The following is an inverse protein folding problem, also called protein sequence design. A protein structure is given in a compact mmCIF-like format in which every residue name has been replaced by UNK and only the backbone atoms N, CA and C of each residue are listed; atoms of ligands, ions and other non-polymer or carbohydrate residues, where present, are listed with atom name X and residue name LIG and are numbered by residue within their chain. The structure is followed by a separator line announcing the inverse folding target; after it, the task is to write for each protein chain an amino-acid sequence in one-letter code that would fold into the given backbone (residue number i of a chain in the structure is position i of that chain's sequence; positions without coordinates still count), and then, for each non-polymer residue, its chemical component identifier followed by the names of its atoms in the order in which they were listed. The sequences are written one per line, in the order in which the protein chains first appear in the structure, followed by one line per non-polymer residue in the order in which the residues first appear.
data_IF_777042133399
#
_entry.id   IF_777042133399
#
_cell.length_a   1.000
_cell.length_b   1.000
_cell.length_c   1.000
_cell.angle_alpha   90.00
_cell.angle_beta   90.00
_cell.angle_gamma   90.00
#
_symmetry.space_group_name_H-M   'P 1'
#
loop_
_entity.id
_entity.type
_entity.pdbx_description
1 polymer ?
#
# COMPACT_ATOMS: atom_id res chain seq x y z
N UNK A 1 -17.28 -17.31 -24.49
CA UNK A 1 -16.34 -16.42 -24.56
C UNK A 1 -16.55 -14.90 -24.25
N UNK A 2 -17.40 -13.74 -24.51
CA UNK A 2 -17.09 -12.62 -23.84
C UNK A 2 -17.59 -12.74 -22.81
N UNK A 3 -18.78 -13.39 -22.12
CA UNK A 3 -19.21 -13.58 -20.99
C UNK A 3 -18.29 -14.36 -19.85
N UNK A 4 -17.61 -15.30 -20.65
CA UNK A 4 -16.68 -15.94 -19.36
C UNK A 4 -15.57 -15.54 -19.07
N UNK A 5 -14.87 -14.64 -20.19
CA UNK A 5 -13.99 -14.01 -20.20
C UNK A 5 -14.24 -12.89 -18.77
N UNK A 6 -15.31 -11.70 -18.54
CA UNK A 6 -15.83 -10.80 -18.19
C UNK A 6 -16.01 -11.79 -16.83
N UNK A 7 -16.36 -12.73 -16.53
CA UNK A 7 -16.72 -13.47 -15.62
C UNK A 7 -15.39 -13.58 -14.78
N UNK A 8 -14.46 -14.48 -15.33
CA UNK A 8 -13.11 -14.62 -14.62
C UNK A 8 -12.63 -13.39 -14.20
N UNK A 9 -12.37 -12.24 -14.90
CA UNK A 9 -11.87 -10.94 -14.82
C UNK A 9 -12.19 -10.39 -13.45
N UNK A 10 -14.00 -10.45 -13.37
CA UNK A 10 -14.31 -10.14 -12.20
C UNK A 10 -14.14 -10.91 -10.90
N UNK A 11 -13.61 -12.22 -11.24
CA UNK A 11 -13.56 -13.22 -10.22
C UNK A 11 -12.11 -13.17 -9.80
N UNK A 12 -11.42 -12.73 -10.86
CA UNK A 12 -10.26 -12.22 -10.31
C UNK A 12 -9.69 -11.07 -9.37
N UNK A 13 -10.31 -10.29 -10.26
CA UNK A 13 -9.82 -8.92 -10.30
C UNK A 13 -10.60 -8.20 -8.61
N UNK A 14 -11.71 -8.51 -8.12
CA UNK A 14 -12.41 -8.73 -6.66
C UNK A 14 -11.46 -8.80 -5.27
N UNK A 15 -11.00 -10.00 -5.48
CA UNK A 15 -10.10 -10.55 -4.34
C UNK A 15 -8.80 -9.37 -4.27
N UNK A 16 -7.75 -8.94 -5.33
CA UNK A 16 -7.14 -8.40 -5.59
C UNK A 16 -7.57 -6.82 -4.60
N UNK A 17 -8.73 -5.81 -5.41
CA UNK A 17 -9.49 -4.79 -4.76
C UNK A 17 -8.99 -4.93 -3.42
N UNK A 18 -10.55 -6.15 -2.82
CA UNK A 18 -10.60 -6.37 -1.30
C UNK A 18 -9.02 -6.50 -0.57
N UNK A 19 -8.34 -7.09 -1.15
CA UNK A 19 -7.16 -7.41 -0.86
C UNK A 19 -5.98 -5.90 -0.32
N UNK A 20 -5.84 -5.23 -1.57
CA UNK A 20 -5.10 -3.59 -1.46
C UNK A 20 -6.23 -2.68 -0.36
N UNK A 21 -7.65 -2.53 -0.70
CA UNK A 21 -8.58 -1.56 0.73
C UNK A 21 -8.24 -2.25 2.43
N UNK A 22 -8.36 -3.67 2.36
CA UNK A 22 -8.20 -4.26 3.94
C UNK A 22 -6.92 -3.51 4.07
N UNK A 23 -5.53 -4.04 3.76
CA UNK A 23 -4.21 -3.15 3.91
C UNK A 23 -4.36 -1.80 4.43
N UNK A 24 -4.92 -0.89 3.53
CA UNK A 24 -4.85 0.13 4.00
C UNK A 24 -5.81 0.64 5.09
N UNK A 25 -7.02 -0.43 5.38
CA UNK A 25 -7.82 0.13 6.62
C UNK A 25 -7.07 -1.06 8.06
N UNK A 26 -6.11 -1.65 7.84
CA UNK A 26 -5.48 -2.48 8.53
C UNK A 26 -4.27 -1.65 9.09
N UNK A 27 -3.69 -0.64 8.37
CA UNK A 27 -2.27 0.46 8.55
C UNK A 27 -3.08 1.33 9.01
N UNK A 28 -4.28 1.59 9.40
CA UNK A 28 -4.71 2.32 9.60
C UNK A 28 -5.21 2.00 11.36
N UNK A 29 -5.41 0.82 11.35
CA UNK A 29 -6.47 -0.09 12.52
C UNK A 29 -5.46 -0.01 13.70
N UNK A 30 -3.93 -0.49 13.04
CA UNK A 30 -2.65 -0.81 13.64
C UNK A 30 -2.37 0.34 14.53
N UNK A 31 -2.95 1.57 13.83
CA UNK A 31 -2.42 2.64 14.95
C UNK A 31 -3.31 3.00 15.70
N UNK A 32 -4.43 3.10 15.40
CA UNK A 32 -5.75 3.58 15.95
C UNK A 32 -5.87 2.76 17.89
N UNK A 33 -5.88 1.40 17.20
CA UNK A 33 -5.90 0.52 18.48
C UNK A 33 -4.77 0.37 19.61
N UNK A 34 -3.38 1.05 19.17
CA UNK A 34 -2.35 1.15 20.18
C UNK A 34 -2.92 2.39 21.02
N UNK A 35 -3.20 3.54 20.24
CA UNK A 35 -3.57 4.60 21.02
C UNK A 35 -4.75 4.52 21.76
N UNK A 36 -5.76 3.95 20.88
CA UNK A 36 -7.34 3.57 22.02
C UNK A 36 -7.03 2.72 23.27
N UNK A 37 -5.71 1.87 23.20
CA UNK A 37 -5.12 1.01 24.48
C UNK A 37 -4.72 2.28 25.54
N UNK A 38 -5.38 2.80 26.28
CA UNK A 38 -5.05 3.73 26.81
C UNK A 38 -4.15 3.53 28.66
N UNK A 39 -4.30 2.12 28.19
CA UNK A 39 -3.83 1.61 29.35
C UNK A 39 -1.86 1.12 29.67
N UNK A 40 -1.20 2.12 30.13
CA UNK A 40 -0.33 1.78 31.05
C UNK A 40 1.32 0.89 29.69
N UNK A 41 0.89 0.03 28.46
CA UNK A 41 1.52 -0.30 27.49
C UNK A 41 2.60 1.18 26.71
N UNK A 42 1.71 1.36 25.58
CA UNK A 42 2.58 2.88 25.61
C UNK A 42 3.52 3.87 26.42
N UNK A 43 3.08 3.89 27.42
CA UNK A 43 3.55 4.95 28.14
C UNK A 43 5.08 4.34 28.81
N UNK A 44 5.35 2.89 29.05
CA UNK A 44 5.99 1.86 29.26
C UNK A 44 7.29 1.97 28.11
N UNK A 45 6.55 1.60 26.92
CA UNK A 45 7.18 1.83 25.46
C UNK A 45 8.18 2.89 25.11
N UNK A 46 7.21 3.98 25.02
CA UNK A 46 7.60 5.52 25.20
C UNK A 46 8.48 5.94 26.29
N UNK A 47 8.66 5.61 27.18
CA UNK A 47 10.10 5.38 28.58
C UNK A 47 10.77 4.97 28.26
N UNK A 48 10.57 3.30 27.72
CA UNK A 48 12.12 2.35 27.54
C UNK A 48 13.21 3.97 26.74
N UNK A 49 14.26 3.83 27.04
CA UNK A 49 15.33 4.67 26.04
C UNK A 49 15.64 4.04 24.90
N UNK A 50 14.83 3.62 24.39
CA UNK A 50 14.94 3.01 22.95
C UNK A 50 14.01 3.62 21.52
N UNK A 51 15.02 4.06 20.25
CA UNK A 51 14.21 4.72 19.67
C UNK A 51 12.88 4.64 19.16
N UNK A 52 12.07 5.84 19.29
CA UNK A 52 10.50 5.72 18.79
C UNK A 52 11.10 5.36 17.58
N UNK A 53 11.73 5.37 16.63
CA UNK A 53 11.83 4.70 15.37
C UNK A 53 11.97 3.91 15.00
N UNK A 54 12.10 2.91 15.60
CA UNK A 54 12.08 1.34 15.63
C UNK A 54 10.79 1.18 15.86
N UNK A 55 10.35 1.30 16.54
CA UNK A 55 8.27 0.99 16.66
C UNK A 55 7.50 1.51 15.43
N UNK A 56 8.32 2.29 14.56
CA UNK A 56 7.45 2.90 13.19
C UNK A 56 8.25 1.81 12.03
N UNK A 57 9.28 1.57 12.37
CA UNK A 57 10.10 0.56 11.59
C UNK A 57 9.52 -0.90 11.48
N UNK A 58 9.16 -1.11 12.87
CA UNK A 58 8.81 -2.71 12.80
C UNK A 58 7.26 -2.64 12.48
N UNK A 59 6.34 -1.70 12.39
CA UNK A 59 4.77 -1.47 12.23
C UNK A 59 5.20 -1.53 10.72
N UNK A 60 6.08 -0.45 9.99
CA UNK A 60 6.18 -0.93 8.34
C UNK A 60 6.70 -2.49 8.18
N UNK A 61 7.76 -2.70 8.74
CA UNK A 61 8.07 -4.31 8.25
C UNK A 61 6.71 -5.29 8.21
N UNK A 62 5.90 -5.32 9.58
CA UNK A 62 4.97 -6.05 9.56
C UNK A 62 3.80 -5.58 8.39
N UNK A 63 3.58 -4.37 7.96
CA UNK A 63 2.52 -3.82 7.11
C UNK A 63 3.55 -5.03 5.66
N UNK A 64 4.87 -4.80 5.34
CA UNK A 64 5.28 -5.40 3.72
C UNK A 64 5.50 -7.10 4.28
N UNK A 65 5.58 -7.34 5.38
CA UNK A 65 5.39 -8.96 5.49
C UNK A 65 3.35 -9.22 5.18
N UNK A 66 2.69 -9.04 5.96
CA UNK A 66 1.36 -8.93 5.12
C UNK A 66 1.18 -8.90 4.06
N UNK A 67 1.92 -7.81 3.26
CA UNK A 67 1.53 -7.50 1.90
C UNK A 67 2.09 -8.98 1.19
N UNK A 68 3.13 -9.17 1.47
CA UNK A 68 4.04 -10.12 0.37
C UNK A 68 2.77 -11.36 0.80
N UNK A 69 2.37 -11.86 2.30
CA UNK A 69 1.79 -12.85 2.38
C UNK A 69 0.35 -12.73 1.60
N UNK A 70 -0.53 -11.72 1.30
CA UNK A 70 -1.89 -11.90 0.88
C UNK A 70 -1.32 -11.54 -0.40
N UNK A 71 -0.37 -11.17 -1.16
CA UNK A 71 0.11 -11.40 -2.73
C UNK A 71 0.03 -12.98 -2.95
N UNK A 72 0.77 -13.76 -1.92
CA UNK A 72 1.48 -15.45 -2.17
C UNK A 72 -0.26 -15.85 -2.22
N UNK A 73 -1.06 -15.75 -1.42
CA UNK A 73 -2.13 -16.69 -1.18
C UNK A 73 -2.99 -16.10 -1.92
N UNK A 74 -2.95 -15.12 -2.86
CA UNK A 74 -4.08 -14.50 -4.31
C UNK A 74 -3.67 -15.36 -5.35
N UNK A 75 -1.98 -15.27 -5.82
CA UNK A 75 -1.55 -16.46 -6.73
C UNK A 75 -1.71 -17.65 -6.19
N UNK A 76 -1.32 -18.25 -5.41
CA UNK A 76 -1.90 -19.72 -5.42
C UNK A 76 -3.38 -20.16 -5.36
N UNK A 77 -4.46 -18.75 -4.55
CA UNK A 77 -5.99 -18.87 -5.06
C UNK A 77 -5.99 -19.36 -6.24
N UNK A 78 -5.46 -18.70 -7.75
CA UNK A 78 -5.29 -18.60 -8.95
C UNK A 78 -4.82 -20.24 -9.09
N UNK A 79 -3.54 -20.72 -8.99
CA UNK A 79 -3.51 -21.29 -9.51
C UNK A 79 -4.15 -22.97 -8.81
N UNK A 80 -4.64 -22.73 -7.69
CA UNK A 80 -6.41 -23.65 -6.87
C UNK A 80 -7.18 -23.58 -8.11
N UNK A 81 -7.60 -22.36 -8.17
CA UNK A 81 -8.78 -22.60 -9.22
C UNK A 81 -9.02 -22.69 -10.08
N UNK A 82 -7.70 -23.07 -11.04
CA UNK A 82 -7.25 -23.70 -12.19
C UNK A 82 -7.59 -24.93 -12.07
N UNK A 83 -6.44 -25.48 -11.29
CA UNK A 83 -6.73 -26.94 -10.60
C UNK A 83 -8.36 -27.57 -10.93
N UNK A 84 -8.31 -26.94 -10.02
CA UNK A 84 -10.31 -27.01 -9.02
C UNK A 84 -10.79 -27.55 -10.86
N UNK A 85 -11.08 -26.55 -11.18
CA UNK A 85 -12.15 -25.95 -12.59
C UNK A 85 -11.17 -27.28 -13.47
N UNK A 86 -10.19 -27.45 -13.60
CA UNK A 86 -9.38 -28.69 -14.57
C UNK A 86 -10.35 -30.55 -14.18
N UNK A 87 -10.21 -30.39 -12.82
CA UNK A 87 -10.55 -31.68 -12.39
C UNK A 87 -12.37 -31.72 -12.66
N UNK A 88 -12.99 -30.73 -12.11
CA UNK A 88 -14.55 -31.22 -12.23
C UNK A 88 -15.00 -30.79 -14.04
N UNK A 89 -14.05 -30.55 -14.90
CA UNK A 89 -14.54 -30.10 -15.96
C UNK A 89 -13.62 -30.23 -17.14
N UNK A 90 -13.13 -31.85 -17.58
CA UNK A 90 -11.96 -31.80 -18.40
C UNK A 90 -12.27 -31.52 -19.79
N UNK A 91 -13.56 -31.01 -20.51
CA UNK A 91 -13.29 -30.15 -21.79
C UNK A 91 -12.10 -29.01 -21.35
N UNK A 92 -12.10 -28.17 -20.36
CA UNK A 92 -11.34 -26.85 -20.52
C UNK A 92 -9.42 -27.37 -20.50
N UNK A 93 -9.18 -28.69 -19.94
CA UNK A 93 -8.27 -28.82 -20.10
C UNK A 93 -7.48 -29.40 -21.88
N UNK A 94 -8.26 -29.69 -22.72
CA UNK A 94 -8.20 -29.96 -23.85
C UNK A 94 -8.06 -28.52 -24.64
N UNK A 95 -8.24 -27.51 -24.27
CA UNK A 95 -7.73 -25.99 -24.69
C UNK A 95 -6.32 -25.09 -24.43
N UNK A 96 -5.16 -26.45 -23.69
CA UNK A 96 -3.92 -26.31 -23.65
C UNK A 96 -3.46 -24.61 -22.86
N UNK A 97 -4.50 -24.55 -21.81
CA UNK A 97 -4.55 -23.01 -21.52
C UNK A 97 -3.60 -23.13 -20.09
N UNK A 98 -2.34 -22.81 -20.01
CA UNK A 98 -1.15 -22.86 -19.11
C UNK A 98 -1.63 -22.06 -17.60
N UNK A 99 -1.71 -22.26 -16.40
CA UNK A 99 -1.88 -21.74 -15.20
C UNK A 99 -1.43 -19.92 -15.63
N UNK A 100 0.02 -20.37 -15.52
CA UNK A 100 0.69 -18.89 -16.26
C UNK A 100 -0.13 -17.73 -17.63
N UNK A 101 -0.55 -18.71 -18.15
CA UNK A 101 -1.29 -17.55 -19.46
C UNK A 101 -2.55 -16.74 -18.52
N UNK A 102 -3.15 -17.39 -17.39
CA UNK A 102 -4.68 -16.91 -16.38
C UNK A 102 -3.91 -15.84 -15.83
N UNK A 103 -2.41 -16.00 -15.42
CA UNK A 103 -1.55 -14.58 -14.28
C UNK A 103 -1.31 -13.63 -15.44
N UNK A 104 -0.64 -13.87 -17.07
CA UNK A 104 -0.42 -12.92 -17.41
C UNK A 104 -1.31 -12.51 -18.05
N UNK A 105 -2.50 -12.43 -18.76
CA UNK A 105 -3.59 -11.95 -19.82
C UNK A 105 -4.62 -11.72 -18.85
N UNK A 106 -4.91 -11.59 -17.62
CA UNK A 106 -5.60 -10.76 -16.26
C UNK A 106 -5.48 -9.44 -16.38
N UNK A 107 -6.08 -8.73 -16.10
CA UNK A 107 -6.13 -7.22 -16.23
C UNK A 107 -5.64 -6.96 -14.81
N UNK A 108 -6.24 -7.57 -13.81
CA UNK A 108 -5.46 -7.89 -12.33
C UNK A 108 -3.81 -8.27 -11.86
N UNK A 109 -3.55 -9.04 -12.73
CA UNK A 109 -2.93 -10.33 -12.05
C UNK A 109 -1.22 -9.66 -12.23
N UNK A 110 -0.87 -8.18 -13.42
CA UNK A 110 -0.19 -7.69 -13.38
C UNK A 110 0.19 -6.67 -12.56
N UNK A 111 -0.77 -6.14 -11.51
CA UNK A 111 -0.53 -5.52 -10.30
C UNK A 111 0.28 -6.70 -9.28
N UNK A 112 -0.15 -7.79 -9.24
CA UNK A 112 0.65 -8.59 -8.51
C UNK A 112 1.56 -9.64 -8.71
N UNK A 113 1.90 -9.80 -9.68
CA UNK A 113 3.01 -10.39 -10.77
C UNK A 113 3.60 -9.87 -11.81
N UNK A 114 4.09 -8.68 -11.80
CA UNK A 114 4.52 -7.84 -12.88
C UNK A 114 6.02 -8.31 -13.54
N UNK A 115 5.22 -8.67 -15.14
CA UNK A 115 6.11 -9.48 -15.83
C UNK A 115 7.86 -8.85 -15.96
N UNK A 116 7.98 -7.97 -15.29
CA UNK A 116 9.05 -6.51 -15.77
C UNK A 116 9.56 -6.21 -14.02
N UNK A 117 10.83 -6.40 -13.61
CA UNK A 117 11.52 -6.22 -12.55
C UNK A 117 11.51 -4.60 -12.12
N UNK A 118 11.03 -3.91 -13.35
CA UNK A 118 11.00 -2.31 -13.05
C UNK A 118 9.35 -2.37 -12.96
N UNK A 119 8.67 -3.18 -13.65
CA UNK A 119 7.48 -2.71 -12.87
C UNK A 119 7.06 -2.90 -11.60
N UNK A 120 7.90 -4.08 -11.31
CA UNK A 120 7.90 -4.60 -9.86
C UNK A 120 8.20 -3.66 -8.86
N UNK A 121 9.15 -3.08 -9.02
CA UNK A 121 10.33 -2.17 -7.88
C UNK A 121 8.72 -0.71 -7.78
N UNK A 122 8.32 -0.51 -9.11
CA UNK A 122 7.09 0.57 -9.21
C UNK A 122 5.96 0.35 -8.40
N UNK A 123 5.59 -0.85 -8.92
CA UNK A 123 4.27 -1.11 -8.14
C UNK A 123 4.66 -1.23 -6.11
N UNK A 124 5.83 -2.17 -6.00
CA UNK A 124 6.18 -2.09 -4.75
C UNK A 124 6.20 -0.68 -4.11
N UNK A 125 7.02 0.26 -4.58
CA UNK A 125 7.39 1.26 -4.33
C UNK A 125 6.12 2.60 -3.97
N UNK A 126 4.95 2.12 -4.94
CA UNK A 126 4.06 2.60 -4.67
C UNK A 126 3.01 2.12 -3.77
N UNK A 127 3.29 0.68 -3.48
CA UNK A 127 2.13 0.40 -2.24
C UNK A 127 2.93 1.00 -0.67
N UNK A 128 4.38 1.07 -0.77
CA UNK A 128 5.30 1.11 0.03
C UNK A 128 4.73 3.15 0.43
N UNK A 129 4.65 3.73 -0.55
CA UNK A 129 4.33 5.31 -0.37
C UNK A 129 2.84 5.28 0.24
N UNK A 130 1.85 4.28 -0.77
CA UNK A 130 0.21 4.54 0.27
C UNK A 130 0.48 3.80 1.67
N UNK A 131 1.27 3.31 2.17
CA UNK A 131 1.25 2.59 3.46
C UNK A 131 1.61 3.75 4.20
N UNK A 132 2.49 4.46 4.26
CA UNK A 132 3.24 5.15 4.60
C UNK A 132 2.91 6.50 4.75
N UNK A 133 1.81 7.02 3.63
CA UNK A 133 1.15 8.23 4.23
C UNK A 133 -0.44 7.69 4.48
N UNK A 134 -0.95 6.16 5.01
CA UNK A 134 -2.02 6.12 5.45
C UNK A 134 -1.04 6.25 7.07
N UNK A 135 -0.21 5.77 7.24
CA UNK A 135 0.24 5.85 8.61
C UNK A 135 0.94 6.92 9.18
N UNK A 136 1.27 8.21 8.36
CA UNK A 136 1.15 9.90 8.55
C UNK A 136 -0.07 10.16 8.93
N UNK A 137 -1.08 10.10 8.17
CA UNK A 137 -2.71 10.36 8.19
C UNK A 137 -2.81 9.99 9.56
N UNK A 138 -2.59 8.88 10.04
CA UNK A 138 -3.15 8.23 11.33
C UNK A 138 -2.27 8.64 12.36
N UNK A 139 -1.06 8.93 12.90
CA UNK A 139 -0.63 9.94 13.62
C UNK A 139 -1.00 11.08 13.11
N UNK A 140 -1.44 11.71 12.34
CA UNK A 140 -1.76 13.22 12.74
C UNK A 140 -2.95 13.32 13.08
N UNK A 141 -4.16 11.93 12.62
CA UNK A 141 -5.31 12.11 13.47
C UNK A 141 -5.22 11.48 14.67
N UNK A 142 -4.59 10.58 15.43
CA UNK A 142 -4.56 10.07 16.68
C UNK A 142 -3.84 11.31 17.69
N UNK A 143 -2.34 11.81 17.09
CA UNK A 143 -1.16 12.37 17.98
C UNK A 143 -1.61 13.78 18.12
N UNK A 144 -2.97 14.58 17.61
CA UNK A 144 -3.02 15.73 18.26
C UNK A 144 -4.49 15.78 19.11
N UNK A 145 -4.54 14.67 19.66
CA UNK A 145 -5.78 14.93 20.72
C UNK A 145 -5.31 15.19 21.92
N UNK A 146 -4.59 16.13 22.35
CA UNK A 146 -4.36 16.90 23.41
C UNK A 146 -4.54 18.31 23.06
N UNK A 147 -4.68 18.73 21.84
CA UNK A 147 -4.67 19.84 20.86
C UNK A 147 -5.99 20.34 20.63
N UNK A 148 -6.90 20.35 21.07
CA UNK A 148 -8.49 21.23 20.46
C UNK A 148 -8.75 20.42 18.77
N UNK A 149 -10.37 20.20 18.68
CA UNK A 149 -10.74 19.42 17.65
C UNK A 149 -10.28 20.43 16.03
N UNK A 150 -10.44 21.59 16.16
CA UNK A 150 -9.86 22.62 14.92
C UNK A 150 -8.64 22.08 14.62
N UNK A 151 -8.22 22.25 15.95
CA UNK A 151 -6.15 22.03 14.82
C UNK A 151 -6.22 20.83 14.37
N UNK A 152 -6.64 19.60 14.56
CA UNK A 152 -6.58 18.32 14.04
C UNK A 152 -7.32 18.36 12.78
N UNK A 153 -8.17 18.76 12.83
CA UNK A 153 -9.05 19.09 11.20
C UNK A 153 -7.79 20.22 10.18
N UNK A 154 -7.78 21.11 10.73
CA UNK A 154 -6.37 21.76 9.87
C UNK A 154 -5.35 20.84 9.25
N UNK A 155 -4.93 20.40 10.50
CA UNK A 155 -3.55 19.99 9.72
C UNK A 155 -3.86 18.84 8.89
N UNK A 156 -4.63 17.90 8.98
CA UNK A 156 -5.29 16.90 8.20
C UNK A 156 -5.65 17.28 6.85
N UNK A 157 -6.19 18.53 6.71
CA UNK A 157 -6.41 19.16 5.60
C UNK A 157 -5.58 19.79 4.60
N UNK A 158 -4.32 20.04 5.69
CA UNK A 158 -3.17 20.78 4.82
C UNK A 158 -2.21 19.72 4.74
N UNK A 159 -2.20 18.51 5.11
CA UNK A 159 -1.69 17.75 5.17
C UNK A 159 -2.16 16.92 3.69
N UNK A 160 -3.79 16.74 3.40
CA UNK A 160 -4.10 16.53 2.45
C UNK A 160 -3.64 17.40 1.17
N UNK A 161 -4.13 18.44 1.23
CA UNK A 161 -3.79 19.82 0.41
C UNK A 161 -2.02 19.70 -0.50
N UNK A 162 -1.39 19.25 0.56
CA UNK A 162 0.28 18.83 -0.21
C UNK A 162 0.41 17.91 -0.93
N UNK A 163 -0.35 16.91 -0.26
CA UNK A 163 -0.58 15.75 -1.26
C UNK A 163 -0.82 15.99 -2.55
N UNK A 164 -1.92 16.70 -2.70
CA UNK A 164 -2.49 16.86 -3.75
C UNK A 164 -1.37 17.52 -4.72
N UNK A 165 -1.19 18.63 -3.84
CA UNK A 165 0.22 19.77 -4.90
C UNK A 165 0.82 19.17 -5.38
N UNK A 166 1.32 18.31 -4.32
CA UNK A 166 2.76 17.28 -5.08
C UNK A 166 2.41 16.58 -5.83
N UNK A 167 1.10 15.60 -5.83
CA UNK A 167 0.54 14.58 -6.84
C UNK A 167 0.71 15.36 -8.25
N UNK A 168 -0.20 16.70 -8.13
CA UNK A 168 -0.49 17.59 -9.47
C UNK A 168 0.45 17.97 -10.24
N UNK A 169 1.77 18.34 -9.09
CA UNK A 169 3.21 18.97 -9.59
C UNK A 169 3.50 17.73 -10.16
N UNK A 170 4.03 16.48 -9.99
CA UNK A 170 4.45 15.23 -10.70
C UNK A 170 3.73 15.04 -11.97
N UNK A 171 2.31 14.95 -12.00
CA UNK A 171 1.95 14.75 -13.02
C UNK A 171 1.70 16.03 -14.22
N UNK A 172 1.68 17.24 -13.87
CA UNK A 172 2.56 18.41 -14.65
C UNK A 172 3.74 18.01 -15.51
N UNK A 173 4.58 17.68 -14.39
CA UNK A 173 6.12 17.39 -14.82
C UNK A 173 6.12 16.53 -16.33
N UNK A 174 5.52 15.40 -16.00
CA UNK A 174 4.88 14.12 -17.00
C UNK A 174 4.75 14.82 -18.42
N UNK A 175 3.38 15.52 -18.29
CA UNK A 175 3.27 16.56 -19.58
C UNK A 175 3.50 17.62 -19.91
N UNK A 176 4.52 18.16 -18.98
CA UNK A 176 5.17 19.30 -20.04
C UNK A 176 6.80 18.64 -20.41
N UNK A 177 7.25 18.06 -19.48
CA UNK A 177 8.56 17.39 -20.28
C UNK A 177 8.28 15.57 -20.93
N UNK A 178 8.68 15.50 -22.02
CA UNK A 178 7.71 14.74 -22.68
C UNK A 178 9.20 13.61 -22.30
N UNK A 179 9.11 12.75 -21.63
CA UNK A 179 10.11 11.86 -21.18
C UNK A 179 10.25 10.56 -22.03
N UNK A 180 11.18 10.18 -22.05
CA UNK A 180 10.86 9.08 -23.05
C UNK A 180 10.83 7.69 -21.68
N UNK A 181 9.45 6.85 -22.59
CA UNK A 181 9.15 5.65 -20.99
C UNK A 181 10.11 5.23 -20.29
N UNK A 182 11.31 4.78 -20.66
CA UNK A 182 12.28 4.38 -19.28
C UNK A 182 12.63 5.44 -18.29
N UNK A 183 12.79 6.74 -19.00
CA UNK A 183 13.23 7.87 -18.30
C UNK A 183 12.01 8.90 -16.84
N UNK A 184 10.79 8.45 -17.87
CA UNK A 184 9.98 8.69 -16.76
C UNK A 184 9.29 7.63 -15.47
N UNK A 185 9.64 6.04 -16.42
CA UNK A 185 9.72 5.56 -14.82
C UNK A 185 11.06 5.59 -13.69
N UNK A 186 12.03 6.21 -13.95
CA UNK A 186 12.93 6.51 -13.47
C UNK A 186 12.77 7.45 -12.65
N UNK A 187 12.26 8.94 -12.94
CA UNK A 187 11.76 10.18 -12.21
C UNK A 187 10.65 9.48 -11.13
N UNK A 188 9.09 8.74 -11.55
CA UNK A 188 8.28 8.05 -11.17
C UNK A 188 8.92 7.41 -9.72
N UNK A 189 9.75 6.67 -9.87
CA UNK A 189 10.19 6.15 -8.58
C UNK A 189 10.96 6.93 -7.85
N UNK A 190 12.28 7.61 -8.38
CA UNK A 190 12.59 9.02 -7.82
C UNK A 190 12.01 9.19 -6.70
N UNK A 191 10.94 9.75 -7.58
CA UNK A 191 10.33 10.96 -6.79
C UNK A 191 9.38 9.82 -5.40
N UNK A 192 8.63 8.61 -5.77
CA UNK A 192 8.41 8.33 -4.97
C UNK A 192 9.62 7.92 -3.38
N UNK A 193 10.94 7.51 -3.62
CA UNK A 193 11.66 7.93 -2.56
C UNK A 193 11.83 8.49 -2.14
N UNK A 194 12.05 9.89 -2.42
CA UNK A 194 11.47 10.97 -1.62
C UNK A 194 10.49 11.08 -1.03
N UNK A 195 10.04 11.11 -1.83
CA UNK A 195 8.39 11.40 -0.63
C UNK A 195 8.45 9.94 0.61
N UNK A 196 8.49 9.14 -0.01
CA UNK A 196 8.82 8.13 1.61
C UNK A 196 9.63 8.52 2.53
N UNK A 197 10.71 9.07 1.93
CA UNK A 197 11.59 9.42 3.02
C UNK A 197 11.67 10.86 3.76
N UNK A 198 10.69 12.01 3.28
CA UNK A 198 10.04 12.86 3.49
C UNK A 198 9.11 12.45 4.60
N UNK A 199 8.28 11.70 4.12
CA UNK A 199 7.04 11.19 5.34
C UNK A 199 7.59 10.85 6.05
N UNK A 200 8.48 9.67 6.25
CA UNK A 200 9.46 8.88 7.15
C UNK A 200 9.88 9.93 8.93
N UNK A 201 10.59 11.51 8.06
CA UNK A 201 11.32 12.13 8.31
C UNK A 201 10.61 13.33 9.16
N UNK A 202 8.92 13.28 8.44
CA UNK A 202 8.03 14.50 9.15
C UNK A 202 7.22 13.53 10.07
N UNK A 203 7.23 12.15 10.08
CA UNK A 203 6.55 10.55 11.32
C UNK A 203 7.63 11.11 12.62
N UNK A 204 9.13 10.77 12.26
CA UNK A 204 10.04 10.75 13.41
C UNK A 204 9.68 12.54 13.89
N UNK A 205 9.72 13.84 13.49
CA UNK A 205 9.33 14.78 13.95
C UNK A 205 8.33 15.27 14.75
N UNK A 206 6.85 14.36 14.21
CA UNK A 206 5.74 14.52 14.41
C UNK A 206 5.46 13.41 15.74
N UNK A 207 6.09 12.57 16.41
CA UNK A 207 6.55 11.75 17.46
C UNK A 207 7.61 11.92 18.29
N UNK A 208 8.66 13.17 17.89
CA UNK A 208 9.11 13.55 19.00
C UNK A 208 9.17 14.69 19.37
N UNK A 209 7.76 15.57 18.86
CA UNK A 209 8.03 16.92 19.70
C UNK A 209 6.28 17.33 19.34
N UNK A 210 5.12 16.66 18.95
CA UNK A 210 3.67 16.71 18.83
C UNK A 210 3.01 15.58 19.91
N UNK A 211 4.16 14.61 19.65
CA UNK A 211 3.06 13.63 20.83
C UNK A 211 4.28 13.65 22.28
N UNK A 212 4.78 14.60 22.91
CA UNK A 212 5.34 14.46 23.77
C UNK A 212 3.80 14.67 24.73
N UNK A 213 4.14 13.60 25.86
CA UNK A 213 3.37 13.91 26.95
C UNK A 213 3.32 14.79 27.37
#
# INVERSE_FOLDING_TARGET
MVKEIVLDQLAIGLPVFFAGSAILVYAAVIWSKEWSSKGSFIYRLLMLPGSRFGIYWAKLLTMLVITFFLQAVQVVGVFLNYYLTSFFIPEFAQYHITPWSLVTNSMAMPLLVPQYAVQFLLILTMGVALIVTVFQLAILVVGVEKKGYVRKVTSVVLYILVVVVIFTLIMRTQFVVRLIGNEAMVFLIGSMLIWIVLNMLLSDYLLNHKVSV
#
